data_IF_870277201020
#
_entry.id   IF_870277201020
#
_cell.length_a   1.000
_cell.length_b   1.000
_cell.length_c   1.000
_cell.angle_alpha   90.00
_cell.angle_beta   90.00
_cell.angle_gamma   90.00
#
_symmetry.space_group_name_H-M   'P 1'
#
loop_
_entity.id
_entity.type
_entity.pdbx_description
1 polymer ?
#
# COMPACT_ATOMS: atom_id res chain seq x y z
N UNK A 1 -57.97 0.78 -11.19
CA UNK A 1 -56.31 -0.05 -11.54
C UNK A 1 -55.91 0.59 -10.31
N UNK A 2 -55.16 0.25 -9.83
CA UNK A 2 -54.30 0.23 -8.19
C UNK A 2 -52.92 0.09 -9.11
N UNK A 3 -52.06 1.29 -9.42
CA UNK A 3 -50.88 1.33 -9.88
C UNK A 3 -50.05 1.63 -8.60
N UNK A 4 -49.36 0.26 -9.01
CA UNK A 4 -48.30 -0.69 -7.94
C UNK A 4 -46.91 0.44 -8.36
N UNK A 5 -46.48 1.32 -7.18
CA UNK A 5 -45.25 2.12 -7.42
C UNK A 5 -44.59 1.10 -6.45
N UNK A 6 -43.50 0.31 -7.69
CA UNK A 6 -42.34 -0.82 -7.32
C UNK A 6 -41.57 0.48 -6.96
N UNK A 7 -40.94 0.92 -5.43
CA UNK A 7 -39.81 1.12 -5.01
C UNK A 7 -38.36 0.60 -5.98
N UNK A 8 -37.59 0.96 -6.65
CA UNK A 8 -36.60 0.30 -6.91
C UNK A 8 -35.45 0.44 -5.89
N UNK A 9 -35.15 0.63 -4.61
CA UNK A 9 -33.82 0.45 -4.34
C UNK A 9 -32.63 0.01 -4.75
N UNK A 10 -31.96 1.42 -5.16
CA UNK A 10 -30.86 1.06 -6.06
C UNK A 10 -29.58 1.06 -4.57
N UNK A 11 -28.85 -0.24 -4.86
CA UNK A 11 -28.10 -0.10 -2.97
C UNK A 11 -26.96 -0.01 -4.18
N UNK A 12 -26.26 1.09 -4.20
CA UNK A 12 -24.94 1.73 -3.99
C UNK A 12 -24.35 0.83 -3.74
N UNK A 13 -23.58 -0.19 -4.28
CA UNK A 13 -22.58 -0.87 -3.51
C UNK A 13 -21.02 0.04 -3.79
N UNK A 14 -21.13 0.59 -2.48
CA UNK A 14 -19.97 2.01 -2.35
C UNK A 14 -18.35 0.61 -2.62
N UNK A 15 -17.56 0.44 -3.79
CA UNK A 15 -16.27 -0.13 -3.23
C UNK A 15 -15.90 0.88 -2.49
N UNK A 16 -15.45 0.51 -0.87
CA UNK A 16 -15.26 0.74 0.29
C UNK A 16 -13.43 0.31 0.23
N UNK A 17 -12.75 1.11 -1.20
CA UNK A 17 -11.37 1.40 -0.99
C UNK A 17 -10.65 0.99 0.57
N UNK A 18 -9.79 -0.13 0.52
CA UNK A 18 -9.21 -0.89 1.77
C UNK A 18 -8.50 -0.01 2.45
N UNK A 19 -8.02 1.40 2.28
CA UNK A 19 -7.37 2.09 3.17
C UNK A 19 -7.51 3.37 1.88
N UNK A 20 -8.51 4.43 2.22
CA UNK A 20 -9.04 5.39 1.28
C UNK A 20 -8.24 6.97 1.76
N UNK A 21 -7.41 6.71 2.58
CA UNK A 21 -6.45 7.51 3.34
C UNK A 21 -4.99 7.92 2.53
N UNK A 22 -4.73 6.68 1.97
CA UNK A 22 -3.58 6.44 1.46
C UNK A 22 -3.43 6.60 -0.03
N UNK A 23 -4.64 6.09 -0.47
CA UNK A 23 -4.92 5.80 -1.89
C UNK A 23 -4.59 7.60 -2.59
N UNK A 24 -3.87 6.98 -3.69
CA UNK A 24 -2.97 8.17 -4.65
C UNK A 24 -1.79 8.78 -3.41
N UNK A 25 -1.76 8.57 -2.55
CA UNK A 25 -0.16 9.23 -2.05
C UNK A 25 0.84 9.08 -2.46
N UNK A 26 1.64 10.01 -3.02
CA UNK A 26 3.24 9.62 -3.43
C UNK A 26 4.33 9.62 -2.19
N UNK A 27 4.58 8.81 -2.05
CA UNK A 27 5.83 8.33 -1.29
C UNK A 27 7.10 9.19 -1.14
N UNK A 28 7.43 9.60 -2.40
CA UNK A 28 8.12 10.15 -3.06
C UNK A 28 8.03 11.84 -2.77
N UNK A 29 7.22 12.50 -2.59
CA UNK A 29 6.62 13.55 -2.09
C UNK A 29 5.85 14.21 -1.20
N UNK A 30 5.52 12.58 -0.24
CA UNK A 30 4.65 13.22 0.68
C UNK A 30 5.26 13.57 1.95
N UNK A 31 6.84 13.68 2.12
CA UNK A 31 7.06 15.01 2.83
C UNK A 31 7.52 16.30 3.29
N UNK A 32 6.26 16.25 1.90
CA UNK A 32 6.17 17.81 1.81
C UNK A 32 4.44 17.81 2.42
N UNK A 33 3.82 16.72 2.61
CA UNK A 33 2.34 16.83 2.59
C UNK A 33 1.65 15.94 3.95
N UNK A 34 1.04 16.78 4.21
CA UNK A 34 0.39 15.98 6.22
C UNK A 34 -0.49 14.36 5.95
N UNK A 35 -0.32 13.93 4.86
CA UNK A 35 -1.37 12.77 5.03
C UNK A 35 -1.07 11.47 5.79
N UNK A 36 -0.15 11.64 6.60
CA UNK A 36 0.21 10.37 7.40
C UNK A 36 1.85 10.70 7.51
N UNK A 37 2.38 9.99 9.14
CA UNK A 37 3.10 10.21 9.74
C UNK A 37 3.63 9.06 9.82
N UNK A 38 5.31 8.72 9.97
CA UNK A 38 5.73 7.63 9.59
C UNK A 38 6.29 7.56 10.94
N UNK A 39 5.66 6.01 11.63
CA UNK A 39 5.71 6.21 13.09
C UNK A 39 7.00 5.08 13.93
N UNK A 40 6.98 4.37 12.38
CA UNK A 40 8.11 3.18 12.42
C UNK A 40 8.64 2.67 11.39
N UNK A 41 10.18 2.35 11.13
CA UNK A 41 10.96 2.00 10.01
C UNK A 41 11.92 1.13 10.34
N UNK A 42 12.37 -0.10 9.47
CA UNK A 42 12.97 -1.14 9.71
C UNK A 42 13.41 -2.00 8.49
N UNK A 43 14.72 -1.45 8.43
CA UNK A 43 15.69 -2.54 7.27
C UNK A 43 14.79 -3.84 7.80
N UNK A 44 14.38 -4.68 6.37
CA UNK A 44 14.27 -6.42 6.52
C UNK A 44 16.00 -6.89 6.71
N UNK A 45 15.75 -7.92 7.13
CA UNK A 45 16.92 -8.69 6.24
C UNK A 45 17.27 -9.40 4.75
N UNK A 46 17.75 -9.83 3.90
CA UNK A 46 17.43 -9.84 2.78
C UNK A 46 16.99 -11.67 2.88
N UNK A 47 15.46 -10.99 2.47
CA UNK A 47 14.08 -12.44 1.98
C UNK A 47 15.12 -13.53 1.46
N UNK A 48 14.59 -14.91 1.51
CA UNK A 48 14.30 -15.99 0.33
C UNK A 48 13.72 -15.22 -0.61
N UNK A 49 13.47 -15.99 -1.70
CA UNK A 49 12.68 -16.18 -3.19
C UNK A 49 11.90 -16.03 -2.91
N UNK A 50 11.12 -16.97 -2.01
CA UNK A 50 9.75 -17.89 -1.89
C UNK A 50 9.36 -16.25 -0.68
N UNK A 51 9.83 -16.10 -0.32
CA UNK A 51 9.18 -14.42 0.52
C UNK A 51 9.43 -13.31 -0.26
N UNK A 52 10.18 -13.20 -0.77
CA UNK A 52 10.56 -11.97 -1.63
C UNK A 52 9.35 -12.17 -2.63
N UNK A 53 8.78 -13.05 -3.74
CA UNK A 53 8.09 -13.53 -4.73
C UNK A 53 6.25 -13.23 -3.48
N UNK A 54 6.06 -13.38 -2.63
CA UNK A 54 5.14 -12.93 -2.07
C UNK A 54 4.43 -11.17 -2.61
N UNK A 55 5.41 -9.92 -2.34
CA UNK A 55 5.13 -9.29 -2.49
C UNK A 55 4.75 -8.70 -4.24
N UNK A 56 3.76 -8.94 -4.47
CA UNK A 56 3.75 -9.19 -5.79
C UNK A 56 3.91 -8.27 -6.92
N UNK A 57 3.84 -6.64 -6.07
CA UNK A 57 4.48 -5.58 -6.98
C UNK A 57 5.90 -5.59 -7.06
N UNK A 58 6.47 -6.59 -6.28
CA UNK A 58 7.88 -6.92 -6.47
C UNK A 58 8.49 -7.92 -7.28
N UNK A 59 7.52 -8.64 -7.32
CA UNK A 59 7.94 -10.03 -8.22
C UNK A 59 8.40 -10.24 -9.48
N UNK A 60 8.34 -9.03 -10.64
CA UNK A 60 9.35 -8.81 -11.47
C UNK A 60 10.10 -8.20 -11.48
N UNK A 61 10.69 -7.71 -10.37
CA UNK A 61 12.18 -7.72 -10.45
C UNK A 61 12.99 -8.19 -9.74
N UNK A 62 14.43 -8.05 -10.38
CA UNK A 62 15.87 -9.03 -10.18
C UNK A 62 15.89 -9.05 -8.52
N UNK A 63 15.59 -10.11 -8.18
CA UNK A 63 15.53 -10.50 -6.62
C UNK A 63 16.91 -10.51 -6.55
N UNK A 64 18.22 -11.01 -6.91
CA UNK A 64 19.60 -10.57 -6.57
C UNK A 64 19.45 -9.13 -6.16
N UNK A 65 19.46 -8.62 -6.89
CA UNK A 65 19.43 -7.08 -6.97
C UNK A 65 18.48 -6.33 -5.63
N UNK A 66 17.04 -6.73 -5.12
CA UNK A 66 16.46 -6.21 -4.64
C UNK A 66 16.12 -7.18 -3.66
N UNK A 67 16.71 -7.93 -2.73
CA UNK A 67 16.36 -8.64 -2.56
C UNK A 67 16.39 -8.45 -0.60
N UNK A 68 17.50 -7.27 -0.70
CA UNK A 68 18.51 -7.02 0.43
C UNK A 68 17.88 -5.22 0.43
N UNK A 69 16.70 -4.81 -0.26
CA UNK A 69 16.32 -3.51 -0.49
C UNK A 69 15.24 -2.88 -0.11
N UNK A 70 15.17 -4.07 1.23
CA UNK A 70 13.27 -3.56 1.28
C UNK A 70 13.29 -3.48 3.08
N UNK A 71 12.30 -2.38 3.38
CA UNK A 71 12.01 -1.57 4.42
C UNK A 71 10.38 -2.03 4.94
N UNK A 72 10.27 -2.17 6.60
CA UNK A 72 9.22 -2.37 6.77
C UNK A 72 8.94 -0.90 7.38
N UNK A 73 8.09 -0.40 7.19
CA UNK A 73 7.64 1.19 7.71
C UNK A 73 6.22 0.94 8.28
N UNK A 74 5.60 1.37 9.20
CA UNK A 74 4.35 1.96 9.53
C UNK A 74 3.82 2.79 9.49
N UNK A 75 2.64 3.23 8.68
CA UNK A 75 2.53 4.85 8.61
C UNK A 75 0.80 4.95 9.11
N UNK A 76 1.13 5.81 10.13
CA UNK A 76 -0.43 6.63 10.40
C UNK A 76 -0.80 7.33 9.42
N UNK A 77 -1.99 7.47 9.27
CA UNK A 77 -2.97 8.12 8.56
C UNK A 77 -3.65 9.39 9.32
N UNK A 78 -2.76 11.07 9.09
CA UNK A 78 -3.24 12.01 9.87
C UNK A 78 -4.66 12.59 10.26
N UNK A 79 -5.62 11.50 9.33
CA UNK A 79 -6.52 12.17 8.94
C UNK A 79 -7.57 11.16 10.47
N UNK A 80 -7.33 10.15 10.30
CA UNK A 80 -8.15 9.12 11.24
C UNK A 80 -7.22 8.72 12.03
N UNK A 81 -5.86 8.73 12.40
CA UNK A 81 -4.95 7.65 12.74
C UNK A 81 -4.92 6.61 12.77
N UNK A 82 -5.55 5.75 12.27
CA UNK A 82 -5.57 4.30 11.38
C UNK A 82 -3.76 4.15 10.96
N UNK A 83 -3.30 3.27 11.55
CA UNK A 83 -1.70 2.65 10.98
C UNK A 83 -1.61 1.58 10.29
N UNK A 84 -1.18 1.52 8.84
CA UNK A 84 -0.76 0.92 8.06
C UNK A 84 0.32 0.39 8.04
N UNK A 85 0.87 -0.93 7.66
CA UNK A 85 2.25 -1.71 7.56
C UNK A 85 2.03 -1.77 6.21
N UNK A 86 3.19 -1.30 6.02
CA UNK A 86 4.22 -1.48 4.47
C UNK A 86 5.21 -1.81 4.50
N UNK A 87 5.46 -2.98 3.39
CA UNK A 87 6.81 -3.41 3.07
C UNK A 87 7.22 -2.85 1.79
N UNK A 88 8.37 -1.86 1.65
CA UNK A 88 8.62 -1.14 0.59
C UNK A 88 10.14 -1.28 0.17
N UNK A 89 10.64 -1.07 -1.68
CA UNK A 89 12.03 -0.71 -1.45
C UNK A 89 12.47 0.46 -1.22
N UNK A 90 14.07 0.07 -0.34
CA UNK A 90 14.99 1.11 -0.35
C UNK A 90 14.84 1.90 -1.59
N UNK A 91 14.30 3.18 -1.56
CA UNK A 91 14.17 4.22 -3.12
C UNK A 91 15.47 3.86 -3.51
N UNK A 92 15.69 3.57 -4.67
CA UNK A 92 16.57 3.85 -5.91
C UNK A 92 17.45 2.32 -5.94
N UNK A 93 16.95 1.24 -5.04
CA UNK A 93 17.82 0.13 -5.48
C UNK A 93 17.26 -0.66 -6.22
N UNK A 94 15.84 -0.57 -6.78
CA UNK A 94 15.54 -1.40 -7.68
C UNK A 94 15.32 -1.11 -8.78
N UNK A 95 14.85 -0.30 -9.25
CA UNK A 95 15.05 0.40 -10.52
C UNK A 95 15.28 1.62 -10.35
N UNK A 96 16.38 2.07 -9.81
CA UNK A 96 17.07 3.26 -9.47
C UNK A 96 16.50 4.94 -9.79
N UNK A 97 15.09 4.63 -9.02
CA UNK A 97 14.44 6.01 -8.79
C UNK A 97 13.05 5.90 -8.43
N UNK A 98 12.60 4.99 -7.84
CA UNK A 98 11.44 4.67 -7.04
C UNK A 98 11.46 3.88 -6.05
N UNK A 99 10.10 4.26 -5.76
CA UNK A 99 10.05 2.91 -4.69
C UNK A 99 8.46 1.84 -4.70
N UNK A 100 8.82 0.60 -4.58
CA UNK A 100 7.97 -0.34 -5.00
C UNK A 100 7.61 -1.07 -3.65
N UNK A 101 6.41 -1.82 -3.39
CA UNK A 101 6.11 -2.73 -2.54
C UNK A 101 4.31 -2.75 -2.35
N UNK A 102 4.16 -3.11 -0.81
CA UNK A 102 2.90 -3.98 -0.58
C UNK A 102 2.53 -3.28 0.32
N UNK A 103 1.27 -2.79 0.55
CA UNK A 103 0.66 -2.23 2.45
C UNK A 103 -0.70 -3.19 2.72
N UNK A 104 -0.36 -3.34 3.76
CA UNK A 104 -1.20 -4.56 4.64
C UNK A 104 -1.92 -3.62 5.68
N UNK A 105 -3.15 -4.34 6.25
CA UNK A 105 -3.29 -3.49 7.71
C UNK A 105 -2.69 -3.45 8.88
N UNK A 106 -2.76 -2.99 9.78
CA UNK A 106 -1.56 -2.60 11.23
C UNK A 106 -1.08 -3.74 11.97
N UNK A 107 -1.98 -5.45 11.35
CA UNK A 107 -1.09 -6.50 11.61
C UNK A 107 -0.38 -7.52 10.74
N UNK A 108 -0.33 -6.49 9.65
CA UNK A 108 0.83 -7.07 8.20
C UNK A 108 0.03 -8.29 7.75
N UNK A 109 -1.22 -8.65 8.09
CA UNK A 109 -1.79 -9.90 7.66
C UNK A 109 -2.73 -10.06 6.37
N UNK A 110 -3.40 -8.65 6.18
CA UNK A 110 -4.16 -8.49 4.89
C UNK A 110 -3.64 -7.58 3.98
N UNK A 111 -3.30 -8.03 3.20
CA UNK A 111 -3.10 -6.95 1.51
C UNK A 111 -4.25 -6.28 1.28
N UNK A 112 -3.92 -4.96 1.29
CA UNK A 112 -4.89 -3.56 0.88
C UNK A 112 -4.65 -2.80 -0.41
N UNK A 113 -3.56 -2.87 -0.55
CA UNK A 113 -2.88 -2.55 -2.00
C UNK A 113 -1.95 -2.19 -2.30
N UNK A 114 -1.36 -2.42 -3.07
CA UNK A 114 0.29 -1.73 -3.70
C UNK A 114 1.19 -0.56 -4.08
N UNK A 115 2.09 -0.50 -3.90
CA UNK A 115 2.67 0.75 -3.99
C UNK A 115 3.96 0.76 -5.70
N UNK A 116 3.33 1.66 -6.56
CA UNK A 116 4.39 1.65 -7.15
C UNK A 116 4.86 2.63 -8.33
N UNK A 117 6.21 2.56 -8.51
CA UNK A 117 6.61 4.04 -8.51
C UNK A 117 6.01 5.38 -7.84
N UNK A 118 6.46 4.74 -6.67
CA UNK A 118 6.15 5.77 -5.13
C UNK A 118 4.94 5.62 -5.20
N UNK A 119 4.03 5.63 -6.17
CA UNK A 119 2.08 6.03 -5.74
C UNK A 119 1.70 4.69 -5.34
N UNK A 120 0.55 4.82 -4.03
CA UNK A 120 -0.08 4.19 -3.09
C UNK A 120 -1.60 3.65 -4.20
N UNK A 121 -1.79 2.52 -4.23
CA UNK A 121 -3.13 2.33 -4.78
C UNK A 121 -3.94 1.01 -3.83
N UNK A 122 -4.48 1.53 -3.97
CA UNK A 122 -6.01 0.44 -2.35
C UNK A 122 -6.46 -0.04 -3.32
N UNK A 123 -7.27 -0.95 -3.10
CA UNK A 123 -8.30 -1.98 -3.41
C UNK A 123 -9.19 -2.00 -2.93
#
# INVERSE_FOLDING_TARGET
>A
MKSVVALLSVILLSYATACPELNNVDLASSYDRDEYTEVYSERLPKLSKEEFAKYTELADFDYEYCADALELRRLEATQTGTVYTIVVTVKDSCDGGNSYGNIFDESGSKLLGSIGDSYITCF
#
